data_IF_937415706953
#
_entry.id   IF_937415706953
#
_cell.length_a   1.000
_cell.length_b   1.000
_cell.length_c   1.000
_cell.angle_alpha   90.00
_cell.angle_beta   90.00
_cell.angle_gamma   90.00
#
_symmetry.space_group_name_H-M   'P 1'
#
loop_
_entity.id
_entity.type
_entity.pdbx_description
1 polymer ?
#
# COMPACT_ATOMS: atom_id res chain seq x y z
N UNK A 1 -9.72 7.17 17.53
CA UNK A 1 -10.23 7.60 19.03
C UNK A 1 -10.70 5.97 19.72
N UNK A 2 -9.83 6.22 21.14
CA UNK A 2 -10.45 4.99 21.84
C UNK A 2 -11.35 5.29 22.95
N UNK A 3 -12.53 4.63 23.02
CA UNK A 3 -13.70 4.94 24.21
C UNK A 3 -13.75 3.51 24.97
N UNK A 4 -13.86 3.96 26.09
CA UNK A 4 -13.86 2.55 27.12
C UNK A 4 -14.74 3.20 28.37
N UNK A 5 -15.91 2.61 28.67
CA UNK A 5 -16.97 2.87 30.05
C UNK A 5 -16.18 1.99 30.87
N UNK A 6 -15.74 2.39 32.25
CA UNK A 6 -15.51 1.91 33.29
C UNK A 6 -16.40 1.95 34.54
N UNK A 7 -16.47 1.15 35.60
CA UNK A 7 -17.20 1.54 36.78
C UNK A 7 -16.34 1.11 38.25
N UNK A 8 -16.75 2.27 39.17
CA UNK A 8 -15.73 2.03 40.62
C UNK A 8 -17.18 2.41 41.92
N UNK A 9 -16.36 2.38 42.61
CA UNK A 9 -17.04 2.48 43.88
C UNK A 9 -17.25 4.57 44.06
N UNK A 10 -16.41 4.84 43.41
CA UNK A 10 -15.84 6.44 43.54
C UNK A 10 -15.60 6.22 41.53
N UNK A 11 -15.79 7.86 41.08
CA UNK A 11 -15.11 8.39 39.73
C UNK A 11 -14.06 8.42 39.68
N UNK A 12 -12.98 8.84 40.89
CA UNK A 12 -11.61 8.29 40.69
C UNK A 12 -10.78 7.05 40.90
N UNK A 13 -11.47 5.58 41.18
CA UNK A 13 -11.56 4.41 40.78
C UNK A 13 -11.55 4.04 39.61
N UNK A 14 -13.35 4.56 39.31
CA UNK A 14 -13.62 4.45 37.59
C UNK A 14 -12.35 4.66 36.77
N UNK A 15 -11.77 6.55 36.95
CA UNK A 15 -10.71 6.95 36.32
C UNK A 15 -9.49 5.88 35.99
N UNK A 16 -9.05 5.73 36.98
CA UNK A 16 -7.71 4.64 37.29
C UNK A 16 -7.85 3.48 36.96
N UNK A 17 -9.07 2.69 36.82
CA UNK A 17 -8.79 1.77 36.13
C UNK A 17 -8.78 1.59 34.60
N UNK A 18 -9.97 2.54 33.91
CA UNK A 18 -9.63 3.07 32.76
C UNK A 18 -8.22 3.33 32.05
N UNK A 19 -7.66 4.26 32.79
CA UNK A 19 -6.40 4.53 32.21
C UNK A 19 -5.42 3.58 32.36
N UNK A 20 -5.46 2.58 33.66
CA UNK A 20 -4.65 1.55 33.24
C UNK A 20 -4.91 0.52 32.50
N UNK A 21 -6.19 0.29 32.00
CA UNK A 21 -6.41 -0.48 30.88
C UNK A 21 -5.74 -0.03 29.53
N UNK A 22 -6.09 1.36 29.80
CA UNK A 22 -5.38 2.05 28.11
C UNK A 22 -3.81 2.41 27.97
N UNK A 23 -3.32 2.38 29.22
CA UNK A 23 -1.73 2.16 29.62
C UNK A 23 -1.43 3.80 29.46
N UNK A 24 -2.42 4.96 29.64
CA UNK A 24 -2.36 6.13 29.96
C UNK A 24 -2.29 7.20 30.81
N UNK A 25 -2.04 8.06 30.74
CA UNK A 25 -1.82 9.16 32.18
C UNK A 25 -3.53 10.17 31.89
N UNK A 26 -3.53 10.67 32.93
CA UNK A 26 -5.11 11.74 32.62
C UNK A 26 -5.10 12.94 32.06
N UNK A 27 -3.85 13.32 31.45
CA UNK A 27 -3.46 14.56 30.54
C UNK A 27 -3.99 14.26 29.12
N UNK A 28 -3.97 12.63 28.87
CA UNK A 28 -3.95 12.19 27.65
C UNK A 28 -5.26 12.00 26.96
N UNK A 29 -6.41 12.19 28.02
CA UNK A 29 -7.71 11.41 27.84
C UNK A 29 -8.48 12.36 28.33
N UNK A 30 -10.30 12.26 27.56
CA UNK A 30 -10.82 13.42 27.72
C UNK A 30 -12.20 12.38 28.98
N UNK A 31 -12.38 13.00 29.97
CA UNK A 31 -12.99 12.07 30.68
C UNK A 31 -14.48 12.63 31.01
N UNK A 32 -15.69 11.93 30.40
CA UNK A 32 -16.94 12.06 30.68
C UNK A 32 -17.53 11.16 32.04
N UNK A 33 -18.02 11.89 32.80
CA UNK A 33 -18.84 10.76 34.11
C UNK A 33 -20.18 10.92 33.58
N UNK A 34 -20.60 9.41 33.08
CA UNK A 34 -21.90 8.86 33.22
C UNK A 34 -22.79 9.00 34.38
N UNK A 35 -22.17 8.66 35.22
CA UNK A 35 -23.28 8.35 36.39
C UNK A 35 -21.81 8.73 38.19
N UNK A 36 -22.18 9.71 38.30
CA UNK A 36 -21.33 9.94 40.04
C UNK A 36 -21.57 9.18 41.15
N UNK A 37 -22.39 8.17 41.01
CA UNK A 37 -22.68 6.90 41.89
C UNK A 37 -22.95 7.28 43.55
N UNK A 38 -23.74 6.60 44.17
CA UNK A 38 -24.20 6.99 45.19
C UNK A 38 -23.80 5.94 46.57
N UNK A 39 -23.73 6.82 47.47
CA UNK A 39 -23.09 5.98 48.91
C UNK A 39 -24.70 5.39 49.44
N UNK A 40 -24.93 4.22 49.54
CA UNK A 40 -25.89 3.31 50.34
C UNK A 40 -26.04 3.59 51.63
N UNK A 41 -26.88 3.81 52.25
CA UNK A 41 -27.15 3.62 53.92
C UNK A 41 -27.31 2.08 54.00
N UNK A 42 -26.20 1.88 54.93
CA UNK A 42 -25.86 0.39 55.50
C UNK A 42 -26.27 -0.84 54.14
N UNK A 43 -24.99 -0.65 53.29
CA UNK A 43 -25.60 -1.12 51.74
C UNK A 43 -26.51 -1.68 50.75
N UNK A 44 -27.92 -0.52 51.33
CA UNK A 44 -29.13 -0.82 50.61
C UNK A 44 -28.70 0.76 49.48
N UNK A 45 -28.93 0.65 48.45
CA UNK A 45 -28.93 1.80 47.48
C UNK A 45 -27.70 2.05 46.90
N UNK A 46 -26.68 1.38 47.08
CA UNK A 46 -25.85 1.71 46.79
C UNK A 46 -25.02 1.73 45.07
N UNK A 47 -24.94 3.18 44.23
CA UNK A 47 -24.96 2.90 42.98
C UNK A 47 -23.38 3.12 42.07
N UNK A 48 -22.58 2.53 41.66
CA UNK A 48 -21.47 2.64 40.83
C UNK A 48 -21.35 3.90 40.72
N UNK A 49 -20.11 4.78 40.54
CA UNK A 49 -20.22 5.39 40.08
C UNK A 49 -19.48 5.15 38.06
N UNK A 50 -19.81 5.67 37.26
CA UNK A 50 -19.07 5.18 35.84
C UNK A 50 -19.05 6.73 35.06
N UNK A 51 -17.84 6.26 34.57
CA UNK A 51 -16.86 7.22 33.61
C UNK A 51 -16.83 6.38 32.17
N UNK A 52 -16.89 7.68 31.40
CA UNK A 52 -16.35 7.28 30.10
C UNK A 52 -15.33 8.00 29.72
N UNK A 53 -14.04 7.10 29.45
CA UNK A 53 -12.71 7.20 29.01
C UNK A 53 -12.73 7.91 27.45
N UNK A 54 -12.22 8.50 26.74
CA UNK A 54 -12.16 8.61 25.61
C UNK A 54 -10.72 9.03 25.36
N UNK A 55 -9.60 8.54 24.73
CA UNK A 55 -8.04 9.01 24.05
C UNK A 55 -7.97 9.13 22.65
N UNK A 56 -7.47 10.11 22.23
CA UNK A 56 -6.86 10.68 21.15
C UNK A 56 -5.63 9.62 21.25
N UNK A 57 -5.45 8.97 19.87
CA UNK A 57 -4.23 8.11 19.39
C UNK A 57 -3.73 9.08 18.11
N UNK A 58 -2.49 9.33 18.38
CA UNK A 58 -1.40 9.76 17.16
C UNK A 58 -1.78 8.95 16.13
N UNK A 59 -1.54 9.19 15.10
CA UNK A 59 -1.81 8.64 13.62
C UNK A 59 -1.13 7.48 13.37
N UNK A 60 0.30 7.18 14.03
CA UNK A 60 1.53 6.37 14.57
C UNK A 60 0.35 4.84 14.94
N UNK A 61 0.05 5.45 16.36
CA UNK A 61 -0.96 4.81 16.66
C UNK A 61 -1.99 3.93 16.46
N UNK A 62 -2.71 4.40 15.46
CA UNK A 62 -3.78 4.29 15.26
C UNK A 62 -3.35 3.12 13.91
N UNK A 63 -2.37 3.41 13.08
CA UNK A 63 -1.68 2.56 12.25
C UNK A 63 -1.00 1.00 12.37
N UNK A 64 -0.33 1.32 13.73
CA UNK A 64 -0.20 0.44 14.44
C UNK A 64 -0.76 -0.59 14.67
N UNK A 65 -1.82 -0.15 15.18
CA UNK A 65 -3.30 -1.11 16.26
C UNK A 65 -4.02 -1.81 14.96
N UNK A 66 -4.29 -1.01 14.18
CA UNK A 66 -5.19 -1.34 12.54
C UNK A 66 -4.20 -2.57 12.09
N UNK A 67 -2.73 -2.50 11.76
CA UNK A 67 -1.91 -3.46 10.93
C UNK A 67 -1.85 -4.29 12.06
N UNK A 68 -0.93 -4.38 12.88
CA UNK A 68 -1.62 -5.40 14.50
C UNK A 68 -2.74 -6.34 14.38
N UNK A 69 -3.87 -5.91 14.81
CA UNK A 69 -4.83 -6.89 14.10
C UNK A 69 -5.33 -7.45 12.83
N UNK A 70 -5.22 -6.96 11.85
CA UNK A 70 -5.18 -7.99 11.14
C UNK A 70 -4.20 -8.95 10.62
N UNK A 71 -2.85 -8.42 11.23
CA UNK A 71 -1.66 -9.93 11.12
C UNK A 71 -2.19 -10.56 12.55
N UNK A 72 -2.41 -10.22 13.45
CA UNK A 72 -2.96 -11.50 14.70
C UNK A 72 -4.32 -12.17 13.69
N UNK A 73 -4.82 -11.72 13.24
CA UNK A 73 -6.48 -12.04 12.15
C UNK A 73 -5.54 -13.40 11.41
N UNK A 74 -4.69 -12.90 10.84
CA UNK A 74 -3.60 -13.36 9.66
C UNK A 74 -2.81 -14.73 10.41
N UNK A 75 -2.63 -14.48 11.68
CA UNK A 75 -1.94 -15.38 12.62
C UNK A 75 -0.77 -15.27 12.12
N UNK A 76 0.12 -14.10 11.75
CA UNK A 76 1.08 -13.42 11.45
C UNK A 76 1.62 -12.38 12.70
N UNK A 77 3.08 -13.55 12.73
CA UNK A 77 3.88 -12.93 14.01
C UNK A 77 5.08 -11.91 13.47
N UNK A 78 4.63 -10.63 13.77
CA UNK A 78 5.87 -9.86 13.25
C UNK A 78 5.91 -8.78 14.00
N UNK A 79 7.19 -7.76 13.93
CA UNK A 79 7.60 -6.80 14.64
C UNK A 79 6.97 -5.58 14.11
N UNK A 80 6.27 -4.42 14.49
CA UNK A 80 6.33 -3.54 13.70
C UNK A 80 7.28 -1.87 14.21
N UNK A 81 7.87 -1.93 13.77
CA UNK A 81 8.89 -0.81 13.71
C UNK A 81 8.33 0.79 13.08
N UNK A 82 7.26 1.85 13.72
CA UNK A 82 6.95 2.99 13.26
C UNK A 82 7.62 4.60 13.55
N UNK A 83 7.53 4.84 12.77
CA UNK A 83 7.69 6.52 13.04
C UNK A 83 6.83 7.93 12.13
N UNK A 84 6.72 8.57 12.86
CA UNK A 84 5.94 9.79 12.78
C UNK A 84 6.18 11.22 12.50
N UNK A 85 6.37 11.30 11.33
CA UNK A 85 7.02 12.64 10.73
C UNK A 85 6.83 13.35 9.40
N UNK A 86 6.60 14.75 9.09
CA UNK A 86 6.09 15.55 7.96
C UNK A 86 4.81 15.15 7.29
N UNK A 87 3.79 14.73 8.59
CA UNK A 87 2.69 14.24 8.00
C UNK A 87 2.74 12.70 7.38
N UNK A 88 3.69 12.29 7.71
CA UNK A 88 3.94 11.15 7.00
C UNK A 88 4.39 9.88 7.98
N UNK A 89 3.16 8.98 7.78
CA UNK A 89 3.63 7.34 9.00
C UNK A 89 4.52 6.77 8.13
N UNK A 90 5.58 5.70 8.46
CA UNK A 90 6.19 4.79 8.11
C UNK A 90 6.42 3.98 8.95
N UNK A 91 5.91 2.75 8.67
CA UNK A 91 5.70 1.86 8.99
C UNK A 91 6.92 0.35 8.62
N UNK A 92 7.88 0.13 9.03
CA UNK A 92 8.29 -1.46 8.70
C UNK A 92 8.05 -2.83 9.45
N UNK A 93 7.68 -3.42 8.86
CA UNK A 93 7.25 -4.71 9.22
C UNK A 93 8.04 -5.97 9.24
N UNK A 94 8.59 -6.41 10.60
CA UNK A 94 9.36 -7.37 10.99
C UNK A 94 9.61 -8.66 10.94
N UNK A 95 9.52 -9.38 10.08
CA UNK A 95 9.37 -11.58 10.55
C UNK A 95 10.32 -12.22 10.11
N UNK A 96 9.88 -13.35 10.32
CA UNK A 96 10.96 -14.38 9.62
C UNK A 96 10.56 -14.37 8.56
N UNK A 97 11.01 -15.40 7.32
CA UNK A 97 11.01 -14.82 5.89
C UNK A 97 9.67 -15.46 5.33
N UNK A 98 8.66 -16.38 6.25
CA UNK A 98 8.09 -17.32 6.01
C UNK A 98 6.39 -16.12 6.66
N UNK A 99 7.07 -15.36 7.68
CA UNK A 99 5.83 -14.30 8.15
C UNK A 99 5.89 -13.00 7.22
N UNK A 100 7.34 -12.42 6.68
CA UNK A 100 7.01 -11.59 5.56
C UNK A 100 7.04 -11.91 4.46
N UNK A 101 6.92 -13.53 3.70
CA UNK A 101 5.90 -13.72 2.58
C UNK A 101 4.68 -13.83 2.78
N UNK A 102 3.70 -13.70 4.06
CA UNK A 102 2.56 -13.46 3.88
C UNK A 102 1.90 -12.43 3.93
N UNK A 103 2.65 -11.49 4.45
CA UNK A 103 2.58 -9.72 4.45
C UNK A 103 2.81 -9.29 3.77
N UNK A 104 3.69 -9.56 2.56
CA UNK A 104 4.20 -9.13 1.34
C UNK A 104 3.12 -9.82 0.24
N UNK A 105 2.80 -11.25 0.42
CA UNK A 105 1.47 -11.73 -0.68
C UNK A 105 2.20 -11.54 -1.98
N UNK A 106 1.89 -12.09 -3.49
CA UNK A 106 1.64 -12.21 -4.69
C UNK A 106 2.24 -10.89 -5.14
N UNK A 107 3.61 -10.99 -5.48
CA UNK A 107 4.15 -9.63 -6.10
C UNK A 107 3.70 -8.29 -5.28
N UNK A 108 3.34 -8.36 -3.79
CA UNK A 108 3.45 -7.24 -3.19
C UNK A 108 1.95 -6.80 -3.00
N UNK A 109 1.15 -7.67 -3.61
CA UNK A 109 -0.48 -6.77 -3.41
C UNK A 109 -1.03 -6.90 -2.16
N UNK A 110 -0.77 -7.98 -1.66
CA UNK A 110 -1.20 -7.84 -0.06
C UNK A 110 -0.78 -6.70 0.65
N UNK A 111 0.40 -6.10 0.50
CA UNK A 111 1.46 -5.04 1.27
C UNK A 111 0.58 -3.86 0.38
N UNK A 112 0.29 -3.82 -0.78
CA UNK A 112 -0.06 -2.56 -1.08
C UNK A 112 -1.78 -2.32 -0.75
N UNK A 113 -2.57 -3.52 -0.49
CA UNK A 113 -3.59 -3.53 0.19
C UNK A 113 -3.44 -2.84 1.96
N UNK A 114 -2.64 -3.44 2.62
CA UNK A 114 -2.60 -2.91 3.64
C UNK A 114 -2.00 -1.75 3.63
N UNK A 115 -1.25 -1.15 2.93
CA UNK A 115 -0.81 -0.13 3.19
C UNK A 115 -2.10 0.83 2.91
N UNK A 116 -2.94 1.02 1.79
CA UNK A 116 -4.02 1.34 1.23
C UNK A 116 -5.72 1.75 2.43
N UNK A 117 -5.35 0.01 3.12
CA UNK A 117 -6.62 0.23 3.76
C UNK A 117 -5.86 1.08 5.60
N UNK A 118 -4.63 0.67 5.74
CA UNK A 118 -4.00 1.49 6.70
C UNK A 118 -4.20 2.94 7.07
N UNK A 119 -3.72 3.91 5.23
CA UNK A 119 -4.21 4.93 4.75
C UNK A 119 -5.64 5.41 5.55
N UNK A 120 -6.62 4.74 4.61
CA UNK A 120 -8.03 5.03 4.90
C UNK A 120 -8.62 5.41 6.68
N UNK A 121 -7.99 4.08 7.54
CA UNK A 121 -7.98 3.59 8.90
C UNK A 121 -6.98 5.11 9.73
N UNK A 122 -6.32 5.93 9.35
CA UNK A 122 -5.00 6.68 9.80
C UNK A 122 -6.20 7.88 9.33
N UNK A 123 -6.31 8.18 7.86
CA UNK A 123 -7.16 9.63 7.45
C UNK A 123 -8.23 9.68 8.15
N UNK A 124 -8.79 8.97 8.50
CA UNK A 124 -10.37 8.70 9.09
C UNK A 124 -10.49 9.57 9.86
N UNK A 125 -11.37 11.13 9.75
CA UNK A 125 -11.81 12.12 10.90
C UNK A 125 -10.18 13.26 10.93
N UNK A 126 -9.15 12.74 10.28
CA UNK A 126 -8.30 14.07 10.06
C UNK A 126 -8.53 15.05 9.10
N UNK A 127 -8.27 16.17 9.51
CA UNK A 127 -8.29 17.40 8.80
C UNK A 127 -7.72 17.95 7.74
N UNK A 128 -6.35 17.23 7.93
CA UNK A 128 -5.05 17.11 6.77
C UNK A 128 -4.26 15.44 6.69
N UNK A 129 -4.42 15.17 5.08
CA UNK A 129 -4.09 14.22 4.53
C UNK A 129 -2.73 13.87 5.11
N UNK A 130 -2.56 12.49 5.77
CA UNK A 130 -1.49 11.69 6.34
C UNK A 130 -1.24 10.98 5.65
N UNK A 131 -0.26 10.90 4.63
CA UNK A 131 0.61 9.64 4.05
C UNK A 131 0.84 8.51 4.93
N UNK A 132 0.56 7.38 4.38
CA UNK A 132 0.77 5.97 5.17
C UNK A 132 2.35 5.45 4.02
N UNK A 133 2.93 4.88 4.45
CA UNK A 133 3.77 3.90 3.84
C UNK A 133 4.20 2.44 4.86
N UNK A 134 3.91 1.43 4.22
CA UNK A 134 4.67 0.06 4.85
C UNK A 134 5.38 -0.41 4.08
N UNK A 135 6.06 -0.89 4.17
CA UNK A 135 7.30 -1.46 4.15
C UNK A 135 8.34 -2.86 4.78
N UNK A 136 8.48 -3.97 3.96
CA UNK A 136 9.01 -5.10 4.71
C UNK A 136 10.27 -5.29 4.19
N UNK A 137 11.48 -5.42 4.68
CA UNK A 137 12.78 -5.54 4.26
C UNK A 137 13.16 -5.26 3.17
N UNK A 138 12.81 -3.86 2.74
CA UNK A 138 13.20 -3.11 1.67
C UNK A 138 12.59 -4.47 0.74
N UNK A 139 11.72 -4.75 0.82
CA UNK A 139 11.07 -5.63 -0.62
C UNK A 139 10.60 -4.29 -1.75
N UNK A 140 10.17 -3.39 -1.97
CA UNK A 140 10.30 -2.50 -2.88
C UNK A 140 10.96 -2.05 -3.94
N UNK A 141 11.82 -2.02 -3.07
CA UNK A 141 13.36 -2.17 -3.56
C UNK A 141 14.01 -3.21 -4.59
N UNK A 142 13.69 -4.13 -3.70
CA UNK A 142 14.13 -5.53 -4.28
C UNK A 142 13.44 -5.59 -5.43
N UNK A 143 12.20 -5.32 -5.32
CA UNK A 143 10.96 -6.07 -6.78
C UNK A 143 11.40 -4.95 -7.52
N UNK A 144 11.72 -3.89 -7.50
CA UNK A 144 12.09 -3.09 -8.64
C UNK A 144 13.06 -3.40 -8.96
N UNK A 145 14.48 -3.64 -8.57
CA UNK A 145 15.32 -4.72 -9.21
C UNK A 145 15.19 -5.51 -9.96
N UNK A 146 14.04 -6.91 -9.16
CA UNK A 146 14.02 -7.88 -10.65
C UNK A 146 13.22 -7.61 -11.03
N UNK A 147 12.07 -6.58 -11.46
CA UNK A 147 11.57 -6.17 -12.27
C UNK A 147 12.50 -5.52 -13.39
N UNK A 148 13.30 -4.56 -13.51
CA UNK A 148 13.96 -3.77 -13.91
C UNK A 148 15.06 -5.03 -14.83
N UNK A 149 15.82 -6.27 -13.96
CA UNK A 149 16.54 -7.17 -14.37
C UNK A 149 16.00 -7.95 -15.53
N UNK A 150 14.12 -8.49 -15.02
CA UNK A 150 13.21 -8.54 -15.92
C UNK A 150 13.23 -8.25 -17.39
N UNK A 151 13.17 -6.74 -17.41
CA UNK A 151 12.68 -6.09 -18.28
C UNK A 151 14.11 -6.13 -19.19
N UNK A 152 14.80 -6.15 -18.96
CA UNK A 152 16.36 -5.54 -19.54
C UNK A 152 16.63 -6.98 -20.44
N UNK A 153 16.05 -8.50 -19.43
CA UNK A 153 16.46 -9.98 -20.10
C UNK A 153 15.62 -10.09 -21.69
N UNK A 154 14.36 -9.85 -21.16
CA UNK A 154 13.30 -10.23 -21.60
C UNK A 154 13.13 -9.30 -23.51
N UNK A 155 13.63 -7.97 -23.25
CA UNK A 155 14.47 -7.20 -23.94
C UNK A 155 15.13 -7.59 -25.19
N UNK A 156 16.73 -8.33 -24.44
CA UNK A 156 17.09 -8.71 -24.97
C UNK A 156 16.89 -10.23 -26.12
N UNK A 157 16.11 -10.86 -25.72
CA UNK A 157 15.84 -11.92 -25.55
C UNK A 157 14.79 -11.30 -27.67
N UNK A 158 13.60 -10.44 -27.18
CA UNK A 158 12.92 -9.22 -28.52
C UNK A 158 13.89 -8.81 -29.39
N UNK A 159 15.25 -8.51 -29.23
CA UNK A 159 15.88 -8.13 -29.66
C UNK A 159 16.58 -9.16 -30.87
N UNK A 160 16.86 -10.19 -30.68
CA UNK A 160 17.73 -11.05 -31.44
C UNK A 160 16.58 -12.06 -31.99
N UNK A 161 15.42 -12.32 -31.46
CA UNK A 161 14.67 -13.43 -32.43
C UNK A 161 13.76 -12.27 -32.90
N UNK A 162 13.55 -11.45 -32.83
CA UNK A 162 12.34 -10.45 -33.35
C UNK A 162 10.93 -10.68 -33.17
N UNK A 163 10.58 -11.70 -31.60
CA UNK A 163 9.33 -12.17 -31.56
C UNK A 163 8.89 -11.54 -30.13
N UNK A 164 7.87 -11.00 -30.09
CA UNK A 164 7.45 -9.76 -29.64
C UNK A 164 7.21 -10.94 -28.04
N UNK A 165 7.50 -10.48 -26.19
CA UNK A 165 7.13 -11.39 -25.84
C UNK A 165 5.67 -10.32 -24.77
N UNK A 166 4.74 -11.11 -24.04
CA UNK A 166 3.94 -10.89 -23.35
C UNK A 166 4.47 -11.06 -22.16
N UNK A 167 4.68 -9.82 -21.24
CA UNK A 167 4.57 -10.66 -19.23
C UNK A 167 3.39 -11.00 -18.78
N UNK A 168 3.56 -11.45 -17.63
CA UNK A 168 2.36 -11.58 -16.75
C UNK A 168 1.46 -10.55 -16.75
N UNK A 169 0.47 -10.46 -15.98
CA UNK A 169 -0.13 -9.46 -15.60
C UNK A 169 0.19 -8.81 -14.37
N UNK A 170 0.20 -7.49 -14.34
CA UNK A 170 0.94 -6.54 -13.19
C UNK A 170 0.50 -5.03 -12.86
N UNK A 171 0.62 -4.62 -11.63
CA UNK A 171 -0.03 -3.71 -11.05
C UNK A 171 0.62 -2.05 -12.04
N UNK A 172 0.13 -1.31 -11.92
CA UNK A 172 0.41 0.00 -12.92
C UNK A 172 1.66 0.47 -12.60
N UNK A 173 2.10 0.27 -11.41
CA UNK A 173 3.25 0.59 -10.97
C UNK A 173 4.48 -0.24 -11.46
N UNK A 174 4.05 -1.33 -11.22
CA UNK A 174 5.19 -2.14 -11.72
C UNK A 174 4.90 -2.08 -13.63
N UNK A 175 4.23 -1.62 -13.83
CA UNK A 175 3.95 -1.46 -15.55
C UNK A 175 4.99 -0.55 -15.79
N UNK A 176 4.76 0.66 -15.21
CA UNK A 176 5.36 1.74 -15.51
C UNK A 176 7.26 1.67 -15.18
N UNK A 177 7.31 0.90 -13.99
CA UNK A 177 9.12 0.63 -13.95
C UNK A 177 9.47 -0.17 -15.02
N UNK A 178 8.62 -1.16 -15.71
CA UNK A 178 9.32 -2.03 -17.08
C UNK A 178 9.43 -0.89 -18.03
N UNK A 179 8.24 -0.41 -18.42
CA UNK A 179 8.42 0.72 -19.63
C UNK A 179 9.78 1.77 -19.06
N UNK A 180 9.74 2.72 -18.19
CA UNK A 180 11.03 3.35 -18.04
C UNK A 180 12.13 2.48 -18.21
N UNK A 181 12.13 1.29 -17.63
CA UNK A 181 13.32 0.21 -18.01
C UNK A 181 13.85 0.33 -19.29
N UNK A 182 12.80 0.37 -19.98
CA UNK A 182 12.72 0.05 -21.34
C UNK A 182 13.28 1.41 -22.67
N UNK A 183 12.45 2.42 -22.01
CA UNK A 183 12.60 3.22 -22.57
C UNK A 183 13.71 3.88 -23.95
N UNK A 184 15.00 4.01 -22.63
CA UNK A 184 16.01 4.14 -24.00
C UNK A 184 16.56 2.31 -24.78
N UNK A 185 15.93 1.27 -24.33
CA UNK A 185 16.80 0.07 -25.20
C UNK A 185 16.72 0.17 -26.62
N UNK A 186 17.80 -0.22 -27.28
CA UNK A 186 17.96 -0.16 -28.74
C UNK A 186 16.88 -1.05 -29.30
N UNK A 187 16.25 -0.55 -30.20
CA UNK A 187 15.27 -1.38 -31.15
C UNK A 187 14.30 -2.23 -30.84
N UNK A 188 13.84 -1.76 -29.00
CA UNK A 188 12.70 -2.27 -28.52
C UNK A 188 12.39 -1.98 -27.54
N UNK A 189 10.61 -2.07 -28.35
CA UNK A 189 9.49 -0.64 -27.43
C UNK A 189 8.70 -1.48 -27.04
N UNK A 190 7.72 -0.85 -26.05
CA UNK A 190 7.16 -1.72 -24.74
C UNK A 190 5.78 -1.01 -25.04
N UNK A 191 4.54 -1.84 -24.62
CA UNK A 191 3.08 -1.07 -24.68
C UNK A 191 2.28 -1.99 -23.56
N UNK A 192 1.11 -1.44 -23.04
CA UNK A 192 0.49 -1.88 -22.34
C UNK A 192 -1.02 -2.14 -23.04
N UNK A 193 -1.21 -3.87 -22.40
CA UNK A 193 -2.50 -4.66 -22.95
C UNK A 193 -3.60 -5.21 -22.00
N UNK A 194 -4.81 -5.20 -22.78
CA UNK A 194 -5.66 -5.58 -21.13
C UNK A 194 -6.34 -5.26 -20.77
N UNK A 195 -7.11 -5.47 -19.45
CA UNK A 195 -8.03 -4.66 -19.11
C UNK A 195 -7.38 -4.66 -17.81
N UNK A 196 -7.49 -4.14 -16.37
CA UNK A 196 -7.60 -4.40 -14.96
C UNK A 196 -8.52 -5.99 -14.56
N UNK A 197 -7.63 -6.65 -13.64
CA UNK A 197 -6.51 -7.06 -13.23
C UNK A 197 -5.46 -7.61 -14.51
N UNK A 198 -5.94 -8.06 -15.10
CA UNK A 198 -5.35 -8.89 -16.33
C UNK A 198 -4.58 -7.79 -17.54
N UNK A 199 -4.27 -6.73 -16.90
CA UNK A 199 -3.63 -5.81 -17.64
C UNK A 199 -1.67 -6.15 -17.44
N UNK A 200 -1.71 -6.08 -18.77
CA UNK A 200 -0.01 -6.60 -18.72
C UNK A 200 0.94 -5.91 -20.16
N UNK A 201 2.36 -6.08 -19.72
CA UNK A 201 3.20 -5.25 -20.92
C UNK A 201 3.65 -6.37 -21.90
N UNK A 202 3.58 -5.77 -23.16
CA UNK A 202 4.33 -6.48 -24.66
C UNK A 202 5.52 -5.69 -24.58
N UNK A 203 6.58 -6.35 -24.96
CA UNK A 203 7.57 -6.18 -25.33
C UNK A 203 8.29 -6.51 -26.86
N UNK A 204 8.28 -5.49 -27.68
CA UNK A 204 8.03 -5.41 -29.15
C UNK A 204 9.53 -4.65 -29.53
N UNK A 205 9.86 -5.34 -30.86
CA UNK A 205 10.61 -4.20 -31.81
C UNK A 205 10.33 -3.45 -32.54
N UNK A 206 10.34 -2.17 -32.54
CA UNK A 206 10.40 -0.94 -32.89
C UNK A 206 10.35 -1.11 -34.71
N UNK A 207 9.17 -0.76 -35.22
CA UNK A 207 8.69 -0.73 -36.30
C UNK A 207 10.00 0.42 -36.82
N UNK A 208 10.85 -0.17 -37.94
CA UNK A 208 11.82 0.75 -37.92
C UNK A 208 10.65 1.88 -39.18
N UNK A 209 10.40 2.87 -39.13
CA UNK A 209 10.21 4.17 -39.29
C UNK A 209 11.14 4.29 -40.92
N UNK A 210 10.48 3.49 -41.98
CA UNK A 210 10.92 3.69 -43.06
C UNK A 210 10.52 5.16 -43.37
N UNK A 211 11.21 6.27 -43.32
CA UNK A 211 11.19 7.93 -43.55
C UNK A 211 10.01 7.82 -45.00
N UNK A 212 9.87 8.99 -45.04
CA UNK A 212 8.56 9.55 -46.06
C UNK A 212 9.31 9.22 -47.57
N UNK A 213 10.59 9.46 -47.60
CA UNK A 213 11.12 9.00 -49.05
C UNK A 213 11.50 7.64 -49.17
N UNK A 214 11.38 6.48 -48.42
CA UNK A 214 11.53 4.93 -48.67
C UNK A 214 9.39 4.74 -49.56
N UNK A 215 8.57 5.60 -48.60
CA UNK A 215 7.15 5.50 -49.26
C UNK A 215 6.65 6.06 -50.73
N UNK A 216 7.64 6.98 -50.60
CA UNK A 216 7.35 8.41 -52.60
C UNK A 216 8.47 7.63 -52.84
N UNK A 217 9.30 7.04 -52.86
CA UNK A 217 10.24 6.22 -53.96
C UNK A 217 9.20 4.90 -54.40
N UNK A 218 8.84 4.26 -53.51
CA UNK A 218 7.94 3.15 -54.21
C UNK A 218 6.59 3.31 -54.63
N UNK A 219 6.12 4.54 -54.57
CA UNK A 219 4.98 5.18 -55.32
C UNK A 219 5.35 5.59 -56.58
N UNK A 220 6.58 6.35 -56.48
CA UNK A 220 7.26 6.82 -57.91
C UNK A 220 7.46 5.66 -58.96
N UNK A 221 7.98 4.49 -58.91
CA UNK A 221 8.21 3.28 -59.17
C UNK A 221 6.94 2.86 -59.55
N UNK A 222 5.78 2.82 -58.96
CA UNK A 222 4.80 1.79 -59.18
C UNK A 222 3.93 2.29 -60.54
N UNK A 223 3.60 3.92 -60.48
CA UNK A 223 3.40 4.81 -61.77
C UNK A 223 3.99 4.47 -62.79
N UNK A 224 5.57 4.51 -63.19
CA UNK A 224 6.29 4.38 -63.64
C UNK A 224 5.78 2.70 -64.62
N UNK A 225 5.57 2.12 -63.73
CA UNK A 225 5.55 0.26 -64.42
C UNK A 225 4.25 0.56 -64.89
N UNK A 226 3.53 1.26 -64.10
CA UNK A 226 1.67 1.01 -64.93
C UNK A 226 1.68 2.02 -66.25
N UNK A 227 2.48 3.11 -66.38
CA UNK A 227 2.70 3.67 -68.03
C UNK A 227 3.31 3.14 -68.69
N UNK A 228 4.13 1.98 -68.59
CA UNK A 228 5.05 1.39 -69.62
C UNK A 228 4.00 -0.13 -70.11
N UNK A 229 2.64 -0.37 -69.82
CA UNK A 229 2.30 -1.36 -69.71
C UNK A 229 0.63 -1.16 -70.76
N UNK A 230 0.76 -0.01 -71.15
CA UNK A 230 -0.32 0.74 -72.41
C UNK A 230 0.47 1.08 -73.67
#
# INVERSE_FOLDING_TARGET
MIIIEKSGKTIDEAVEEALKELGTTKENVEIEVINEGKRGILGLGAEEARVRVKMEQSPLQKAEAYIKTIMESFGIDAELKGSYEDETVNIEIIGDSEEVGKVIGRRGDTLDSLQYLTSLVVNKGEENYIRVTIDTENYRGKREETLIKLAKRMAGIVARTRKSVTLEPMNPNERRIIHSALQNYRNVTTYSTGKDPNRCIVITTKKKEYGEDYVSKYRYNRKENELKTE
#
